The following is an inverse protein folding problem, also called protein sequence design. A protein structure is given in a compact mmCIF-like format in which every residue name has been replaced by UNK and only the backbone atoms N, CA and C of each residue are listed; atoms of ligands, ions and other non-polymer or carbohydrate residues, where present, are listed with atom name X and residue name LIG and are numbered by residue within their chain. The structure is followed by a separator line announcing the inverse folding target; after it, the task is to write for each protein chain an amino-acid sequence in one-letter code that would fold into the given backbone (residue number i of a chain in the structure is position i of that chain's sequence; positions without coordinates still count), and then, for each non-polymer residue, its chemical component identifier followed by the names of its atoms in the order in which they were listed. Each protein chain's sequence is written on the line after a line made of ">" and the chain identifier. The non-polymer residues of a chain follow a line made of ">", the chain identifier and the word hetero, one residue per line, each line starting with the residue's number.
data_IF_355312645074
#
_entry.id   IF_355312645074
#
_cell.length_a   1.000
_cell.length_b   1.000
_cell.length_c   1.000
_cell.angle_alpha   90.00
_cell.angle_beta   90.00
_cell.angle_gamma   90.00
#
_symmetry.space_group_name_H-M   'P 1'
#
loop_
_entity.id
_entity.type
_entity.pdbx_description
1 polymer ?
#
# COMPACT_ATOMS: atom_id res chain seq x y z
N UNK A 1 4.00 -20.78 31.32
CA UNK A 1 2.77 -19.89 30.90
C UNK A 1 2.71 -19.99 28.99
N UNK A 2 1.75 -20.90 28.79
CA UNK A 2 1.41 -20.85 27.03
C UNK A 2 0.80 -19.54 27.42
N UNK A 3 2.01 -18.66 26.49
CA UNK A 3 1.13 -17.07 25.69
C UNK A 3 0.17 -17.56 24.62
N UNK A 4 -0.78 -17.83 24.77
CA UNK A 4 -2.29 -18.26 24.10
C UNK A 4 -2.29 -16.62 23.10
N UNK A 5 -1.31 -17.03 21.72
CA UNK A 5 -1.27 -15.96 20.52
C UNK A 5 -2.75 -16.00 20.39
N UNK A 6 -3.55 -14.75 20.86
CA UNK A 6 -5.06 -14.66 20.17
C UNK A 6 -5.13 -13.81 18.87
N UNK A 7 -4.43 -14.51 17.87
CA UNK A 7 -5.18 -13.89 16.87
C UNK A 7 -6.46 -13.20 16.49
N UNK A 8 -6.25 -11.92 16.02
CA UNK A 8 -7.44 -11.20 16.14
C UNK A 8 -7.96 -11.81 14.57
N UNK A 9 -9.48 -12.05 14.35
CA UNK A 9 -10.08 -12.70 13.26
C UNK A 9 -10.18 -11.81 12.18
N UNK A 10 -10.07 -12.40 10.76
CA UNK A 10 -9.88 -11.34 10.04
C UNK A 10 -10.62 -9.85 9.47
N UNK A 11 -12.48 -10.54 9.22
CA UNK A 11 -12.86 -9.70 9.48
C UNK A 11 -12.97 -8.56 10.52
N UNK A 12 -12.26 -8.96 11.96
CA UNK A 12 -12.14 -7.95 12.78
C UNK A 12 -10.96 -7.15 12.36
N UNK A 13 -9.73 -7.78 11.91
CA UNK A 13 -8.75 -6.88 11.24
C UNK A 13 -9.14 -5.89 9.83
N UNK A 14 -10.07 -6.66 8.94
CA UNK A 14 -10.64 -5.16 8.59
C UNK A 14 -10.99 -4.47 8.83
N UNK A 15 -12.07 -4.28 9.92
CA UNK A 15 -12.55 -2.89 10.19
C UNK A 15 -11.59 -2.34 10.84
N UNK A 16 -10.55 -2.70 11.50
CA UNK A 16 -9.98 -1.79 12.31
C UNK A 16 -8.72 -1.34 11.18
N UNK A 17 -8.82 -1.73 9.60
CA UNK A 17 -8.11 -1.10 8.97
C UNK A 17 -8.67 0.13 8.13
N UNK A 18 -10.38 -0.10 8.24
CA UNK A 18 -11.82 0.67 7.44
C UNK A 18 -11.39 2.01 8.98
N UNK A 19 -11.41 1.92 9.61
CA UNK A 19 -10.55 2.83 10.96
C UNK A 19 -9.61 3.65 10.83
N UNK A 20 -8.92 2.95 10.51
CA UNK A 20 -7.56 3.66 10.20
C UNK A 20 -7.64 4.68 9.08
N UNK A 21 -8.38 3.79 8.01
CA UNK A 21 -8.17 5.09 6.60
C UNK A 21 -9.40 5.86 7.49
N UNK A 22 -10.60 5.51 7.87
CA UNK A 22 -11.47 6.69 8.08
C UNK A 22 -10.88 7.98 8.80
N UNK A 23 -10.05 7.50 9.75
CA UNK A 23 -9.51 8.70 10.71
C UNK A 23 -8.56 9.55 9.56
N UNK A 24 -7.92 8.65 8.70
CA UNK A 24 -7.01 9.71 7.47
C UNK A 24 -7.80 10.72 6.56
N UNK A 25 -8.70 10.03 6.46
CA UNK A 25 -9.76 10.88 5.69
C UNK A 25 -10.17 12.50 6.76
N UNK A 26 -10.57 11.90 7.86
CA UNK A 26 -11.08 12.56 8.53
C UNK A 26 -9.74 13.43 8.98
N UNK A 27 -8.59 13.85 8.54
CA UNK A 27 -7.77 14.35 9.36
C UNK A 27 -6.64 14.08 10.74
N UNK A 28 -7.55 12.83 11.13
CA UNK A 28 -7.05 12.30 12.70
C UNK A 28 -6.00 11.67 12.62
N UNK A 29 -4.59 12.56 12.16
CA UNK A 29 -3.57 11.75 11.63
C UNK A 29 -2.58 10.63 12.52
N UNK A 30 -2.81 11.36 13.95
CA UNK A 30 -2.29 10.70 14.78
C UNK A 30 -2.87 9.58 15.24
N UNK A 31 -3.83 9.32 15.62
CA UNK A 31 -4.83 8.34 15.59
C UNK A 31 -4.67 7.13 14.84
N UNK A 32 -4.92 8.01 13.35
CA UNK A 32 -4.61 7.12 12.31
C UNK A 32 -3.13 6.56 12.52
N UNK A 33 -1.81 6.69 12.64
CA UNK A 33 -0.70 6.21 12.76
C UNK A 33 -0.62 5.23 13.69
N UNK A 34 -1.48 5.68 14.82
CA UNK A 34 -1.40 4.68 16.09
C UNK A 34 -1.66 3.05 15.89
N UNK A 35 -2.96 3.30 15.19
CA UNK A 35 -3.39 2.08 14.59
C UNK A 35 -2.31 1.32 13.39
N UNK A 36 -2.65 2.01 13.26
CA UNK A 36 -1.12 1.67 11.49
C UNK A 36 -0.15 0.63 12.19
N UNK A 37 0.76 1.79 12.99
CA UNK A 37 1.84 1.18 14.29
C UNK A 37 1.26 -0.18 14.63
N UNK A 38 0.20 -0.24 15.10
CA UNK A 38 -0.77 -1.19 15.68
C UNK A 38 -0.50 -2.97 14.97
N UNK A 39 -1.39 -2.25 13.39
CA UNK A 39 -1.07 -3.06 12.41
C UNK A 39 0.55 -3.51 12.15
N UNK A 40 1.19 -2.61 11.89
CA UNK A 40 2.74 -3.14 11.37
C UNK A 40 3.11 -4.34 11.84
N UNK A 41 2.96 -3.94 13.26
CA UNK A 41 3.73 -4.82 14.25
C UNK A 41 3.01 -6.00 14.45
N UNK A 42 1.65 -6.05 14.43
CA UNK A 42 0.91 -7.37 14.45
C UNK A 42 1.11 -8.28 13.45
N UNK A 43 0.79 -7.58 11.90
CA UNK A 43 0.82 -8.15 10.87
C UNK A 43 1.79 -7.40 9.53
N UNK A 44 3.10 -7.80 9.93
CA UNK A 44 4.31 -7.15 8.92
C UNK A 44 4.21 -7.54 7.45
N UNK A 45 3.47 -8.16 7.45
CA UNK A 45 3.33 -8.71 5.72
C UNK A 45 1.75 -8.09 4.76
N UNK A 46 1.12 -7.46 5.86
CA UNK A 46 0.23 -6.72 5.16
C UNK A 46 0.48 -5.30 4.62
N UNK A 47 -0.13 -5.33 3.48
CA UNK A 47 0.09 -3.93 2.45
C UNK A 47 -0.67 -2.76 3.79
N UNK A 48 -1.73 -2.95 4.32
CA UNK A 48 -2.63 -2.40 5.07
C UNK A 48 -2.08 -0.94 5.68
N UNK A 49 -0.98 -0.92 6.48
CA UNK A 49 -0.38 -0.26 7.49
C UNK A 49 0.48 0.84 6.07
N UNK A 50 1.24 -0.14 5.31
CA UNK A 50 2.23 0.85 4.28
C UNK A 50 1.16 1.57 3.11
N UNK A 51 -0.04 1.00 2.96
CA UNK A 51 -1.49 2.18 1.99
C UNK A 51 -1.40 3.28 3.37
N UNK A 52 -1.69 2.82 4.41
CA UNK A 52 -2.21 3.56 5.51
C UNK A 52 -1.23 5.39 4.81
N UNK A 53 -0.06 4.74 5.74
CA UNK A 53 1.18 5.41 5.12
C UNK A 53 1.50 6.17 4.00
N UNK A 54 1.19 5.70 3.50
CA UNK A 54 1.11 6.12 1.72
C UNK A 54 -0.13 7.45 1.95
N UNK A 55 -1.23 7.26 2.15
CA UNK A 55 -2.47 8.06 2.18
C UNK A 55 -2.10 9.16 2.99
N UNK A 56 -1.36 9.32 3.99
CA UNK A 56 -0.99 10.51 4.68
C UNK A 56 0.33 10.95 4.21
N UNK A 57 0.74 10.63 3.27
CA UNK A 57 2.05 11.11 2.48
C UNK A 57 1.72 11.92 1.50
N UNK A 58 0.44 11.31 0.45
CA UNK A 58 -0.41 11.97 -0.42
C UNK A 58 -1.35 13.15 0.09
N UNK A 59 -1.90 13.26 0.92
CA UNK A 59 -2.57 14.21 2.22
C UNK A 59 -1.61 15.18 2.22
N UNK A 60 -0.13 15.32 2.49
CA UNK A 60 0.80 15.91 2.84
C UNK A 60 1.45 16.43 1.47
N UNK A 61 0.54 16.09 0.70
CA UNK A 61 1.31 16.23 -0.88
C UNK A 61 2.83 15.65 -1.58
N UNK A 62 2.99 14.80 -0.49
CA UNK A 62 4.38 14.17 -0.24
C UNK A 62 4.34 12.83 -1.40
N UNK A 63 3.62 13.12 -2.67
CA UNK A 63 3.65 12.13 -3.77
C UNK A 63 4.85 11.33 -3.80
N UNK A 64 6.07 11.66 -4.05
CA UNK A 64 7.14 10.86 -4.66
C UNK A 64 7.27 9.63 -3.16
N UNK A 65 7.41 10.49 -2.11
CA UNK A 65 7.86 9.44 -0.77
C UNK A 65 6.58 8.34 -0.47
N UNK A 66 5.17 8.75 -0.85
CA UNK A 66 3.88 7.40 -1.11
C UNK A 66 4.40 7.07 -2.20
N UNK A 67 4.99 6.69 -3.25
CA UNK A 67 4.77 5.97 -4.76
C UNK A 67 6.08 5.20 -4.19
N UNK A 68 7.09 5.60 -3.27
CA UNK A 68 8.29 4.63 -2.80
C UNK A 68 8.18 4.00 -2.00
N UNK A 69 7.04 4.31 -0.82
CA UNK A 69 6.36 3.88 0.26
C UNK A 69 5.59 2.36 -0.79
N UNK A 70 4.56 2.23 -1.41
CA UNK A 70 4.02 1.75 -2.33
C UNK A 70 4.68 0.73 -3.24
N UNK A 71 5.54 0.91 -4.10
CA UNK A 71 6.75 0.38 -4.95
C UNK A 71 7.37 -1.00 -4.13
N UNK A 72 7.71 -0.40 -2.86
CA UNK A 72 8.69 -1.28 -1.36
C UNK A 72 6.98 -1.80 -0.96
N UNK A 73 6.21 -2.02 -0.89
CA UNK A 73 5.12 -2.83 -0.37
C UNK A 73 4.41 -3.30 -1.29
N UNK A 74 4.51 -3.35 -2.93
CA UNK A 74 4.03 -4.18 -3.46
C UNK A 74 5.33 -5.42 -3.73
N UNK A 75 6.56 -5.29 -3.56
CA UNK A 75 7.93 -6.36 -3.83
C UNK A 75 7.63 -7.10 -2.44
N UNK A 76 7.10 -6.65 -0.95
CA UNK A 76 7.35 -7.36 -0.17
C UNK A 76 6.30 -7.72 0.71
N UNK A 77 5.34 -7.59 0.21
CA UNK A 77 3.79 -7.95 1.05
C UNK A 77 3.03 -8.93 0.54
N UNK A 78 2.30 -10.01 0.96
CA UNK A 78 1.57 -10.73 0.23
C UNK A 78 -0.03 -10.85 0.04
N UNK A 79 -0.31 -10.07 0.88
CA UNK A 79 -1.87 -9.47 0.28
C UNK A 79 -1.63 -8.29 0.60
N UNK A 80 -3.09 -7.75 -0.15
CA UNK A 80 -3.46 -6.38 -0.68
C UNK A 80 -3.24 -5.57 -1.39
N UNK A 81 -2.85 -6.55 -2.46
CA UNK A 81 -1.41 -5.72 -3.33
C UNK A 81 -2.12 -5.10 -4.48
N UNK A 82 -3.34 -5.53 -4.37
CA UNK A 82 -4.71 -5.05 -5.95
C UNK A 82 -4.68 -3.62 -4.80
N UNK A 83 -5.28 -3.30 -3.86
CA UNK A 83 -5.37 -1.87 -3.10
C UNK A 83 -4.10 -0.74 -3.15
N UNK A 84 -3.10 -1.48 -2.94
CA UNK A 84 -1.94 -0.88 -2.99
C UNK A 84 -1.63 -0.21 -3.99
N UNK A 85 -1.70 -1.05 -5.10
CA UNK A 85 -1.50 -0.67 -6.52
C UNK A 85 -2.70 0.71 -7.27
N UNK A 86 -3.46 0.59 -6.83
CA UNK A 86 -5.24 1.65 -6.52
C UNK A 86 -4.45 2.53 -6.20
N UNK A 87 -3.81 2.55 -5.07
CA UNK A 87 -3.14 3.99 -4.49
C UNK A 87 -1.92 4.55 -4.99
N UNK A 88 -1.54 3.35 -5.85
CA UNK A 88 -0.13 3.70 -6.28
C UNK A 88 -0.47 4.72 -7.71
N UNK A 89 -1.44 4.04 -8.42
CA UNK A 89 -1.76 5.17 -9.61
C UNK A 89 -2.35 5.73 -9.38
N UNK A 90 -2.99 6.20 -8.09
CA UNK A 90 -3.84 7.84 -7.85
C UNK A 90 -2.72 8.39 -7.60
N UNK A 91 -1.56 8.24 -6.68
CA UNK A 91 -0.67 9.19 -6.32
C UNK A 91 0.51 9.19 -7.71
N UNK A 92 0.86 8.25 -8.81
CA UNK A 92 1.57 8.98 -9.61
C UNK A 92 0.56 9.90 -10.73
N UNK A 93 -0.72 9.50 -10.51
CA UNK A 93 -1.74 10.79 -11.28
C UNK A 93 -1.84 11.97 -10.88
N UNK A 94 -1.72 12.02 -9.63
CA UNK A 94 -1.54 13.35 -8.49
C UNK A 94 -0.68 14.10 -8.83
N UNK A 95 0.58 13.32 -9.01
CA UNK A 95 1.85 13.80 -8.89
C UNK A 95 2.47 14.02 -10.50
N UNK A 96 1.58 14.13 -11.65
CA UNK A 96 1.46 14.11 -12.70
C UNK A 96 2.22 13.36 -13.52
N UNK A 97 2.80 12.51 -13.12
CA UNK A 97 3.61 10.86 -13.76
C UNK A 97 2.43 10.45 -14.24
N UNK A 98 1.92 11.13 -15.52
CA UNK A 98 0.48 10.06 -16.03
C UNK A 98 0.66 8.73 -16.95
N UNK A 99 1.84 9.50 -17.68
CA UNK A 99 2.35 8.00 -18.66
C UNK A 99 2.59 6.80 -17.65
N UNK A 100 3.19 6.58 -16.51
CA UNK A 100 3.79 5.51 -15.43
C UNK A 100 2.79 5.01 -14.98
N UNK A 101 1.64 6.22 -14.96
CA UNK A 101 0.18 5.87 -14.12
C UNK A 101 -0.60 4.85 -15.23
N UNK A 102 -0.19 5.30 -16.64
CA UNK A 102 -1.67 4.41 -17.87
C UNK A 102 -0.62 3.36 -18.37
N UNK A 103 0.26 3.13 -18.12
CA UNK A 103 1.47 2.02 -18.14
C UNK A 103 1.22 0.70 -16.66
N UNK A 104 1.25 1.75 -15.64
CA UNK A 104 0.89 0.43 -14.60
C UNK A 104 -0.51 -0.31 -14.83
N UNK A 105 -1.56 0.53 -14.47
CA UNK A 105 -2.74 0.40 -15.19
C UNK A 105 -2.89 -0.89 -16.06
N UNK A 106 -2.59 -0.58 -17.32
CA UNK A 106 -2.71 -1.35 -18.64
C UNK A 106 -2.08 -2.81 -18.04
N UNK A 107 -0.99 -2.79 -17.13
CA UNK A 107 -0.07 -4.05 -16.52
C UNK A 107 -1.17 -4.61 -15.53
N UNK A 108 -2.12 -3.93 -14.48
CA UNK A 108 -3.16 -4.80 -13.84
C UNK A 108 -3.56 -5.11 -14.72
N UNK A 109 -4.77 -4.68 -15.86
CA UNK A 109 -5.98 -5.19 -16.19
C UNK A 109 -5.88 -6.45 -17.56
N UNK A 110 -4.17 -6.21 -18.05
CA UNK A 110 -3.50 -7.34 -19.19
C UNK A 110 -3.34 -8.09 -18.27
N UNK A 111 -3.10 -8.17 -16.81
CA UNK A 111 -2.90 -9.83 -16.05
C UNK A 111 -0.80 -10.19 -16.48
N UNK A 112 -0.18 -9.46 -17.04
CA UNK A 112 1.03 -9.77 -17.24
C UNK A 112 1.72 -9.73 -15.86
N UNK A 113 1.19 -10.11 -14.73
CA UNK A 113 1.99 -9.77 -13.48
C UNK A 113 1.62 -10.54 -13.06
N UNK A 114 1.40 -11.56 -12.97
CA UNK A 114 1.15 -13.04 -12.38
C UNK A 114 2.31 -13.99 -13.01
N UNK A 115 3.52 -13.67 -12.55
CA UNK A 115 4.29 -14.73 -12.57
C UNK A 115 5.69 -14.56 -11.69
N UNK A 116 6.12 -14.98 -10.89
CA UNK A 116 7.29 -14.54 -9.98
C UNK A 116 8.37 -15.38 -10.59
N UNK A 117 8.47 -15.16 -11.98
CA UNK A 117 9.73 -15.57 -12.24
C UNK A 117 10.27 -14.07 -13.66
N UNK A 118 9.30 -13.01 -13.42
CA UNK A 118 9.60 -12.16 -14.73
C UNK A 118 9.86 -10.50 -13.69
N UNK A 119 10.94 -10.93 -12.38
CA UNK A 119 11.92 -9.86 -12.18
C UNK A 119 12.95 -9.61 -13.21
N UNK A 120 13.07 -9.40 -13.94
CA UNK A 120 14.32 -9.11 -15.14
C UNK A 120 13.30 -8.54 -16.03
N UNK A 121 13.77 -7.19 -16.41
CA UNK A 121 13.53 -6.40 -17.36
C UNK A 121 12.29 -5.32 -16.88
N UNK A 122 12.86 -4.35 -16.09
CA UNK A 122 11.98 -2.73 -15.93
C UNK A 122 13.15 -1.83 -15.63
N UNK A 123 14.72 -2.13 -16.12
CA UNK A 123 15.12 -1.12 -16.16
C UNK A 123 16.22 -0.99 -17.36
N UNK A 124 15.71 -1.36 -18.54
CA UNK A 124 17.04 -1.43 -19.81
C UNK A 124 16.68 -0.30 -21.01
N UNK A 125 15.58 0.61 -20.52
CA UNK A 125 15.04 1.55 -21.74
C UNK A 125 14.76 2.52 -21.75
N UNK A 126 15.86 3.07 -20.52
CA UNK A 126 15.98 4.82 -20.60
C UNK A 126 17.36 4.93 -20.90
N UNK A 127 17.75 4.91 -22.33
CA UNK A 127 18.84 5.82 -22.74
C UNK A 127 18.08 6.23 -23.62
#
# INVERSE_FOLDING_TARGET
>A
MTQVSYEIPENIRELIVKVAFKAIENGCIDEAKSILDALAKNYPLSAASDIGYALIEIMNSNFSKAIRILKNTLEKSINCLEEARIVLLYAMVASGKVNEAKYEAKNMLEGKLVSKDNIKIIFAEMG
#
